data_IF_135079072162
#
_entry.id   IF_135079072162
#
_cell.length_a   1.000
_cell.length_b   1.000
_cell.length_c   1.000
_cell.angle_alpha   90.00
_cell.angle_beta   90.00
_cell.angle_gamma   90.00
#
_symmetry.space_group_name_H-M   'P 1'
#
loop_
_entity.id
_entity.type
_entity.pdbx_description
1 polymer ?
#
# COMPACT_ATOMS: atom_id res chain seq x y z
N UNK A 1 -24.20 5.42 -4.63
CA UNK A 1 -24.15 5.93 -5.90
C UNK A 1 -22.79 6.19 -5.69
N UNK A 2 -22.07 6.32 -6.79
CA UNK A 2 -20.81 6.71 -7.53
C UNK A 2 -20.40 7.91 -7.89
N UNK A 3 -18.96 8.55 -7.78
CA UNK A 3 -18.59 9.76 -7.90
C UNK A 3 -19.12 9.43 -9.57
N UNK A 4 -19.22 10.92 -10.56
CA UNK A 4 -19.13 10.73 -12.23
C UNK A 4 -17.69 10.60 -12.51
N UNK A 5 -17.59 10.07 -13.58
CA UNK A 5 -16.23 10.31 -14.16
C UNK A 5 -15.53 11.72 -14.61
N UNK A 6 -16.41 12.39 -14.74
CA UNK A 6 -15.90 13.85 -14.74
C UNK A 6 -15.29 14.67 -13.55
N UNK A 7 -15.83 14.24 -12.35
CA UNK A 7 -15.65 14.38 -10.92
C UNK A 7 -14.16 13.38 -10.57
N UNK A 8 -14.14 12.39 -11.01
CA UNK A 8 -12.67 11.40 -10.69
C UNK A 8 -11.55 12.34 -11.62
N UNK A 9 -11.81 12.10 -12.68
CA UNK A 9 -10.90 13.11 -13.54
C UNK A 9 -10.33 14.35 -13.44
N UNK A 10 -10.93 14.88 -12.41
CA UNK A 10 -10.87 15.90 -11.45
C UNK A 10 -10.62 16.13 -10.20
N UNK A 11 -10.94 15.40 -9.55
CA UNK A 11 -10.91 14.99 -7.82
C UNK A 11 -9.58 14.31 -7.78
N UNK A 12 -9.32 13.64 -8.51
CA UNK A 12 -8.10 12.96 -8.33
C UNK A 12 -6.79 13.23 -8.67
N UNK A 13 -6.17 13.76 -9.54
CA UNK A 13 -5.13 14.62 -9.96
C UNK A 13 -5.04 16.08 -9.23
N UNK A 14 -5.96 16.31 -8.58
CA UNK A 14 -5.78 17.58 -7.97
C UNK A 14 -5.81 17.26 -6.39
N UNK A 15 -6.07 16.24 -5.72
CA UNK A 15 -5.54 15.32 -4.72
C UNK A 15 -4.09 14.78 -4.89
N UNK A 16 -3.53 14.29 -5.85
CA UNK A 16 -2.38 14.06 -5.94
C UNK A 16 -1.53 15.48 -6.06
N UNK A 17 -1.90 16.77 -6.76
CA UNK A 17 -0.91 17.65 -7.05
C UNK A 17 -0.95 18.13 -5.56
N UNK A 18 -1.81 18.22 -4.70
CA UNK A 18 -1.52 18.50 -3.41
C UNK A 18 -0.71 17.76 -2.38
N UNK A 19 -1.27 16.47 -2.35
CA UNK A 19 -0.09 15.68 -1.66
C UNK A 19 1.29 15.85 -1.88
N UNK A 20 1.60 15.97 -3.45
CA UNK A 20 2.81 15.71 -4.16
C UNK A 20 3.74 17.53 -3.59
N UNK A 21 2.73 18.49 -3.29
CA UNK A 21 3.29 19.52 -3.41
C UNK A 21 3.75 19.24 -1.79
N UNK A 22 2.95 19.14 -1.15
CA UNK A 22 3.24 18.87 0.49
C UNK A 22 4.34 17.97 1.12
N UNK A 23 4.32 16.97 0.12
CA UNK A 23 5.65 16.23 0.19
C UNK A 23 6.61 16.71 -0.15
N UNK A 24 6.77 17.32 -1.41
CA UNK A 24 7.97 18.20 -2.25
C UNK A 24 8.60 19.12 -0.71
N UNK A 25 7.59 19.94 -0.37
CA UNK A 25 7.66 20.78 0.75
C UNK A 25 8.03 20.37 2.21
N UNK A 26 7.89 19.03 2.11
CA UNK A 26 8.00 18.12 3.53
C UNK A 26 9.70 17.93 3.69
N UNK A 27 9.95 17.92 2.20
CA UNK A 27 11.32 17.29 2.47
C UNK A 27 12.33 18.39 2.18
N UNK A 28 12.13 19.22 1.61
CA UNK A 28 13.10 20.32 1.31
C UNK A 28 12.89 21.62 2.37
N UNK A 29 12.07 22.10 3.10
CA UNK A 29 11.58 22.74 4.37
C UNK A 29 12.71 22.60 5.02
N UNK A 30 12.91 23.23 6.25
CA UNK A 30 13.17 23.37 7.81
C UNK A 30 12.58 23.82 8.24
N UNK A 31 12.64 22.51 9.83
CA UNK A 31 13.18 21.41 9.74
C UNK A 31 12.59 20.36 8.74
N UNK A 32 12.93 19.57 8.09
CA UNK A 32 12.43 18.52 7.07
C UNK A 32 11.60 17.63 7.71
N UNK A 33 11.18 16.38 6.84
CA UNK A 33 10.86 15.62 7.22
C UNK A 33 11.84 14.19 7.55
N UNK A 34 12.65 14.17 7.60
CA UNK A 34 14.03 13.67 8.08
C UNK A 34 14.78 14.41 9.45
N UNK A 35 14.61 15.38 9.17
CA UNK A 35 15.30 16.26 10.51
C UNK A 35 14.36 16.05 11.58
N UNK A 36 12.72 15.81 11.29
CA UNK A 36 11.68 15.37 12.48
C UNK A 36 11.95 13.57 12.63
N UNK A 37 12.16 12.72 11.84
CA UNK A 37 12.63 11.61 11.93
C UNK A 37 13.44 11.30 13.01
N UNK A 38 14.81 12.17 12.49
CA UNK A 38 15.48 11.71 13.57
C UNK A 38 15.51 11.93 14.91
N UNK A 39 14.72 13.22 14.38
CA UNK A 39 14.23 13.93 16.15
C UNK A 39 13.60 13.03 17.25
N UNK A 40 12.72 12.12 16.44
CA UNK A 40 12.05 11.34 17.32
C UNK A 40 11.57 9.79 16.91
N UNK A 41 13.38 9.09 17.05
CA UNK A 41 13.63 7.72 17.02
C UNK A 41 12.30 6.96 17.78
N UNK A 42 12.07 6.19 17.29
CA UNK A 42 11.11 4.59 18.18
C UNK A 42 11.36 3.34 17.61
N UNK A 43 10.61 2.55 18.19
CA UNK A 43 10.87 1.16 17.68
C UNK A 43 10.47 0.86 16.24
N UNK A 44 9.46 1.75 16.16
CA UNK A 44 8.92 1.84 14.84
C UNK A 44 9.42 2.91 13.81
N UNK A 45 10.59 2.92 13.85
CA UNK A 45 11.57 4.02 12.90
C UNK A 45 12.21 3.09 11.91
N UNK A 46 11.71 3.22 10.86
CA UNK A 46 12.07 2.84 9.44
C UNK A 46 13.59 3.37 8.94
N UNK A 47 14.34 2.95 8.16
CA UNK A 47 15.51 3.28 7.31
C UNK A 47 14.83 4.33 6.42
N UNK A 48 14.77 5.81 6.41
CA UNK A 48 14.45 6.70 5.42
C UNK A 48 14.74 6.06 3.73
N UNK A 49 15.88 5.45 3.58
CA UNK A 49 15.46 5.36 1.66
C UNK A 49 14.78 4.08 1.74
N UNK A 50 14.33 3.09 2.16
CA UNK A 50 13.61 2.11 1.68
C UNK A 50 12.29 2.98 1.74
N UNK A 51 11.93 4.34 2.58
CA UNK A 51 10.79 4.68 2.31
C UNK A 51 10.86 5.41 1.17
N UNK A 52 12.27 6.18 0.88
CA UNK A 52 12.19 6.35 -0.62
C UNK A 52 11.59 5.81 -1.96
N UNK A 53 12.44 4.50 -1.43
CA UNK A 53 12.73 3.18 -2.47
C UNK A 53 10.97 2.83 -2.53
N UNK A 54 10.17 2.90 -1.58
CA UNK A 54 8.86 2.41 -1.96
C UNK A 54 7.36 3.71 -2.56
N UNK A 55 8.24 4.87 -2.47
CA UNK A 55 7.37 5.80 -2.90
C UNK A 55 7.75 6.47 -4.46
N UNK A 56 8.95 6.20 -4.94
CA UNK A 56 9.38 6.45 -6.02
C UNK A 56 8.64 5.96 -7.05
N UNK A 57 8.49 4.58 -6.94
CA UNK A 57 8.14 3.71 -8.27
C UNK A 57 6.09 4.01 -8.05
N UNK A 58 6.14 4.14 -6.42
CA UNK A 58 4.69 3.97 -6.41
C UNK A 58 4.11 5.87 -7.15
N UNK A 59 5.03 6.48 -6.79
CA UNK A 59 4.71 7.75 -7.70
C UNK A 59 4.78 7.69 -9.20
N UNK A 60 5.31 6.94 -9.75
CA UNK A 60 5.01 6.55 -11.21
C UNK A 60 3.78 5.97 -11.39
N UNK A 61 3.44 5.07 -10.69
CA UNK A 61 2.37 3.91 -11.26
C UNK A 61 0.69 5.07 -10.79
N UNK A 62 1.15 5.88 -9.83
CA UNK A 62 0.33 7.15 -9.53
C UNK A 62 -0.06 7.71 -10.88
N UNK A 63 0.80 8.13 -11.48
CA UNK A 63 0.63 8.81 -12.82
C UNK A 63 0.62 8.32 -14.05
N UNK A 64 0.69 7.09 -14.04
CA UNK A 64 0.29 6.54 -15.43
C UNK A 64 -1.17 5.87 -14.98
N UNK A 65 -2.08 5.92 -13.46
CA UNK A 65 -3.29 5.69 -14.09
C UNK A 65 -3.86 7.06 -13.59
N UNK A 66 -3.75 8.42 -13.22
CA UNK A 66 -4.11 8.98 -13.14
C UNK A 66 -4.17 9.87 -14.98
N UNK A 67 -3.47 9.18 -15.39
CA UNK A 67 -3.64 9.62 -16.92
C UNK A 67 -4.40 8.82 -17.55
N UNK A 68 -4.61 7.31 -17.57
CA UNK A 68 -5.56 6.60 -17.96
C UNK A 68 -6.77 6.55 -17.39
N UNK A 69 -6.69 7.41 -16.20
CA UNK A 69 -8.30 8.04 -15.49
C UNK A 69 -9.02 9.22 -16.25
N UNK A 70 -7.89 9.76 -16.44
CA UNK A 70 -8.11 11.38 -17.09
C UNK A 70 -8.55 10.99 -18.78
N UNK A 71 -7.82 10.40 -19.54
CA UNK A 71 -8.07 10.13 -21.39
C UNK A 71 -9.45 9.12 -20.91
N UNK A 72 -9.79 8.33 -19.99
CA UNK A 72 -11.39 7.68 -20.38
C UNK A 72 -11.00 6.43 -21.91
N UNK A 73 -9.68 6.25 -21.92
CA UNK A 73 -9.28 5.18 -22.94
C UNK A 73 -9.57 3.89 -22.55
N UNK A 74 -9.28 3.42 -21.47
CA UNK A 74 -10.43 2.43 -20.55
C UNK A 74 -11.55 2.17 -20.39
N UNK A 75 -11.87 1.37 -21.29
CA UNK A 75 -13.56 0.81 -21.31
C UNK A 75 -14.37 -0.45 -20.38
N UNK A 76 -15.27 -0.18 -20.05
CA UNK A 76 -15.87 -0.53 -19.18
C UNK A 76 -15.56 -1.03 -17.64
N UNK A 77 -15.53 -2.48 -17.63
CA UNK A 77 -15.48 -2.24 -15.38
C UNK A 77 -13.86 -1.76 -15.48
N UNK A 78 -13.24 -1.20 -16.06
CA UNK A 78 -11.44 -1.19 -15.68
C UNK A 78 -12.06 0.40 -15.15
N UNK A 79 -12.50 1.15 -15.79
CA UNK A 79 -13.11 2.47 -15.49
C UNK A 79 -13.50 2.72 -14.23
N UNK A 80 -14.40 1.28 -14.26
CA UNK A 80 -15.38 2.08 -13.08
C UNK A 80 -14.84 1.80 -11.75
N UNK A 81 -14.09 0.90 -11.76
CA UNK A 81 -13.00 0.25 -11.02
C UNK A 81 -12.31 1.52 -10.46
N UNK A 82 -11.33 2.03 -11.64
CA UNK A 82 -10.72 3.56 -10.90
C UNK A 82 -11.81 4.87 -10.67
N UNK A 83 -12.89 4.71 -10.70
CA UNK A 83 -13.82 5.79 -10.19
C UNK A 83 -14.44 5.57 -9.05
N UNK A 84 -14.79 4.11 -9.04
CA UNK A 84 -14.75 3.49 -7.66
C UNK A 84 -13.92 3.98 -6.35
N UNK A 85 -12.69 3.82 -7.16
CA UNK A 85 -11.40 4.11 -6.21
C UNK A 85 -11.04 5.52 -5.78
N UNK A 86 -11.47 6.18 -6.72
CA UNK A 86 -11.23 7.59 -6.96
C UNK A 86 -11.47 8.30 -5.58
N UNK A 87 -12.66 8.03 -4.56
CA UNK A 87 -13.03 8.78 -3.14
C UNK A 87 -11.97 8.51 -2.22
N UNK A 88 -11.18 7.30 -2.30
CA UNK A 88 -11.02 6.73 -0.83
C UNK A 88 -9.43 7.12 -1.59
N UNK A 89 -8.87 6.93 -3.32
CA UNK A 89 -8.02 7.46 -3.83
C UNK A 89 -7.41 9.40 -2.89
N UNK A 90 -8.76 10.09 -3.15
CA UNK A 90 -8.95 11.38 -2.44
C UNK A 90 -8.63 11.97 -1.50
N UNK A 91 -9.10 10.62 -0.47
CA UNK A 91 -9.14 10.69 1.17
C UNK A 91 -7.28 10.86 1.75
N UNK A 92 -6.49 10.00 0.94
CA UNK A 92 -5.69 8.99 1.04
C UNK A 92 -4.67 10.42 0.87
N UNK A 93 -4.42 10.98 -0.72
CA UNK A 93 -3.66 12.31 -0.92
C UNK A 93 -4.08 13.46 0.34
N UNK A 94 -5.34 13.42 0.38
CA UNK A 94 -5.56 14.57 1.36
C UNK A 94 -4.72 14.61 2.81
N UNK A 95 -5.08 13.11 3.31
CA UNK A 95 -4.43 13.06 4.54
C UNK A 95 -3.53 12.97 4.72
N UNK A 96 -2.19 12.14 3.97
CA UNK A 96 -0.88 12.00 4.06
C UNK A 96 -0.26 13.72 3.17
N UNK A 97 -1.28 14.22 2.59
CA UNK A 97 -0.63 15.97 2.35
C UNK A 97 -0.59 16.68 3.45
N UNK A 98 -1.68 16.70 4.31
CA UNK A 98 -2.05 17.20 5.60
C UNK A 98 -1.43 16.69 6.78
N UNK A 99 -0.71 15.59 7.10
CA UNK A 99 -0.07 14.76 7.88
C UNK A 99 1.27 15.49 7.62
N UNK A 100 1.86 15.54 6.29
CA UNK A 100 3.41 16.16 6.46
C UNK A 100 3.44 17.82 7.04
N UNK A 101 2.63 18.79 6.82
CA UNK A 101 2.77 20.28 7.72
C UNK A 101 2.63 19.73 8.98
N UNK A 102 1.82 18.73 9.64
CA UNK A 102 1.98 18.37 11.33
C UNK A 102 3.35 17.61 11.48
N UNK A 103 3.44 16.77 10.20
CA UNK A 103 4.95 15.94 11.24
C UNK A 103 6.21 17.06 10.83
N UNK A 104 6.08 17.97 9.93
CA UNK A 104 7.09 19.04 9.80
C UNK A 104 6.74 20.14 11.10
N UNK A 105 5.84 20.43 11.51
CA UNK A 105 5.24 21.10 12.63
C UNK A 105 5.92 20.15 13.94
N UNK A 106 6.50 19.09 13.75
CA UNK A 106 6.59 18.22 15.12
C UNK A 106 4.81 17.97 16.11
N UNK A 107 4.12 18.25 15.44
CA UNK A 107 3.11 18.07 16.33
C UNK A 107 2.40 16.35 15.71
N UNK A 108 3.26 15.61 16.01
CA UNK A 108 2.96 14.06 15.69
C UNK A 108 1.88 13.13 16.22
N UNK A 109 0.83 14.37 17.27
CA UNK A 109 -0.16 13.60 17.60
C UNK A 109 -1.55 13.95 16.64
N UNK A 110 -1.40 15.09 16.28
CA UNK A 110 -2.40 15.16 14.78
C UNK A 110 -1.62 15.02 14.15
N UNK A 111 -0.92 14.92 13.49
CA UNK A 111 -0.13 13.97 12.06
C UNK A 111 -0.65 12.51 12.70
N UNK A 112 -0.55 11.63 13.10
CA UNK A 112 -1.30 10.56 13.41
C UNK A 112 -2.85 10.04 13.23
N UNK A 113 -3.30 11.18 13.83
CA UNK A 113 -5.07 11.55 13.02
C UNK A 113 -4.93 11.13 11.86
N UNK A 114 -4.51 11.76 11.09
CA UNK A 114 -4.23 11.52 9.46
C UNK A 114 -3.94 10.39 8.92
N UNK A 115 -2.48 10.23 9.13
CA UNK A 115 -2.12 8.56 8.92
C UNK A 115 -3.17 7.85 9.46
N UNK A 116 -3.90 7.35 10.90
CA UNK A 116 -4.94 6.49 10.89
C UNK A 116 -6.04 6.55 9.70
N UNK A 117 -6.11 7.91 9.68
CA UNK A 117 -7.76 8.17 8.92
C UNK A 117 -7.13 7.50 7.26
N UNK A 118 -6.21 7.80 6.59
CA UNK A 118 -5.83 7.09 5.67
C UNK A 118 -5.72 5.84 5.77
N UNK A 119 -4.61 4.80 6.64
CA UNK A 119 -4.67 3.67 6.98
C UNK A 119 -5.70 3.03 6.80
N UNK A 120 -7.19 3.66 7.39
CA UNK A 120 -8.29 3.02 7.60
C UNK A 120 -9.25 2.83 6.21
N UNK A 121 -8.93 4.11 5.58
CA UNK A 121 -9.74 3.74 4.55
C UNK A 121 -9.52 3.37 3.33
N UNK A 122 -7.45 2.69 3.26
CA UNK A 122 -7.45 2.37 2.34
C UNK A 122 -7.58 0.87 2.68
N UNK A 123 -7.30 0.33 3.72
CA UNK A 123 -7.16 -1.28 4.27
C UNK A 123 -8.77 -1.31 3.93
N UNK A 124 -9.86 -0.39 4.48
CA UNK A 124 -11.11 -0.97 4.09
C UNK A 124 -11.33 -1.56 2.93
N UNK A 125 -11.12 -0.55 1.54
CA UNK A 125 -11.28 -0.51 0.77
C UNK A 125 -10.60 -1.58 -0.32
N UNK A 126 -9.56 -1.90 0.00
CA UNK A 126 -9.22 -3.01 -0.17
C UNK A 126 -9.30 -4.74 0.48
N UNK A 127 -9.85 -4.30 1.63
CA UNK A 127 -10.41 -5.51 2.10
C UNK A 127 -11.66 -5.63 2.11
N UNK A 128 -12.74 -5.07 1.56
CA UNK A 128 -14.38 -4.51 1.20
C UNK A 128 -14.84 -4.57 -0.19
N UNK A 129 -13.79 -3.83 -1.01
CA UNK A 129 -14.43 -3.20 -2.14
C UNK A 129 -13.87 -3.94 -3.23
N UNK A 130 -12.48 -3.63 -2.96
CA UNK A 130 -11.58 -4.03 -3.97
C UNK A 130 -11.58 -5.26 -4.70
N UNK A 131 -11.37 -6.24 -4.08
CA UNK A 131 -11.63 -7.98 -4.56
C UNK A 131 -10.65 -8.45 -4.76
N UNK A 132 -10.71 -9.66 -5.35
CA UNK A 132 -8.86 -10.39 -5.14
C UNK A 132 -8.57 -10.16 -6.68
N UNK A 133 -7.35 -9.68 -7.38
CA UNK A 133 -7.17 -10.33 -8.66
C UNK A 133 -6.74 -11.77 -9.26
N UNK A 134 -8.04 -11.83 -9.50
CA UNK A 134 -8.40 -12.85 -9.91
C UNK A 134 -8.50 -13.12 -11.85
N UNK A 135 -7.62 -13.73 -12.30
CA UNK A 135 -7.37 -14.80 -13.28
C UNK A 135 -8.43 -15.40 -13.99
N UNK A 136 -9.77 -14.77 -13.89
CA UNK A 136 -11.04 -15.43 -14.41
C UNK A 136 -11.86 -14.56 -15.80
N UNK A 137 -11.44 -15.60 -16.87
CA UNK A 137 -12.79 -15.20 -17.67
C UNK A 137 -11.81 -14.20 -18.66
N UNK A 138 -12.35 -14.49 -19.89
CA UNK A 138 -12.09 -13.82 -21.01
C UNK A 138 -12.81 -12.14 -20.82
N UNK A 139 -13.93 -11.93 -19.96
CA UNK A 139 -14.93 -10.91 -19.60
C UNK A 139 -14.66 -10.38 -18.40
N UNK A 140 -13.94 -10.33 -17.60
CA UNK A 140 -13.53 -9.85 -15.83
C UNK A 140 -12.07 -9.78 -15.61
N UNK A 141 -11.29 -8.69 -16.31
CA UNK A 141 -9.57 -8.86 -15.59
C UNK A 141 -10.00 -7.45 -15.01
N UNK A 142 -9.76 -7.41 -13.38
CA UNK A 142 -9.12 -6.62 -12.52
C UNK A 142 -8.47 -5.47 -13.02
N UNK A 143 -8.46 -4.20 -13.08
CA UNK A 143 -7.73 -3.60 -13.59
C UNK A 143 -6.06 -3.57 -12.76
N UNK A 144 -4.91 -3.95 -12.85
CA UNK A 144 -4.26 -4.53 -12.55
C UNK A 144 -3.38 -3.31 -11.40
N UNK A 145 -3.41 -2.35 -12.59
CA UNK A 145 -2.72 -0.94 -12.24
C UNK A 145 -4.06 -0.46 -10.63
N UNK A 146 -5.25 -0.43 -10.78
CA UNK A 146 -5.78 0.09 -9.83
C UNK A 146 -5.42 -0.69 -8.43
N UNK A 147 -5.73 -2.03 -8.50
CA UNK A 147 -5.00 -2.55 -7.19
C UNK A 147 -3.73 -2.39 -6.95
N UNK A 148 -2.52 -2.30 -8.04
CA UNK A 148 -1.70 -2.10 -7.52
C UNK A 148 -1.14 -0.65 -6.59
N UNK A 149 -2.22 -0.02 -7.14
CA UNK A 149 -1.74 1.77 -6.60
C UNK A 149 -2.98 1.46 -4.89
N UNK A 150 -4.14 0.73 -5.06
CA UNK A 150 -4.60 0.89 -3.18
C UNK A 150 -3.76 -0.29 -2.70
N UNK A 151 -3.26 -0.93 -3.32
CA UNK A 151 -2.39 -2.20 -2.13
C UNK A 151 -1.05 -1.48 -1.93
N UNK A 152 -0.30 -0.81 -2.51
CA UNK A 152 0.44 0.09 -2.57
C UNK A 152 0.21 0.98 -0.87
N UNK A 153 -0.77 1.93 -1.45
CA UNK A 153 -1.28 2.50 -0.27
C UNK A 153 -1.49 2.20 0.85
N UNK A 154 -2.19 0.99 0.66
CA UNK A 154 -2.88 0.26 1.97
C UNK A 154 -1.34 -0.52 2.55
N UNK A 155 -0.19 -0.71 2.23
CA UNK A 155 0.83 -1.04 2.56
C UNK A 155 1.63 0.12 3.15
N UNK A 156 1.84 0.72 2.79
CA UNK A 156 2.70 2.09 3.19
C UNK A 156 1.96 2.48 4.37
N UNK A 157 0.64 3.02 4.32
CA UNK A 157 -0.22 3.23 5.21
C UNK A 157 -0.40 2.37 6.57
N UNK A 158 0.26 1.02 6.56
CA UNK A 158 0.40 0.43 7.88
C UNK A 158 1.63 0.53 8.49
N UNK A 159 3.11 1.03 7.31
CA UNK A 159 4.00 1.52 8.26
C UNK A 159 4.23 2.83 8.56
N UNK A 160 2.84 3.82 7.93
CA UNK A 160 3.02 5.24 8.35
C UNK A 160 2.18 5.30 9.69
N UNK A 161 1.42 4.31 10.19
CA UNK A 161 0.63 4.06 11.34
C UNK A 161 1.45 3.15 12.66
N UNK A 162 2.24 2.43 12.18
CA UNK A 162 3.28 2.18 13.25
C UNK A 162 4.12 3.62 13.72
N UNK A 163 5.04 3.84 12.13
CA UNK A 163 5.99 4.70 12.50
C UNK A 163 5.67 5.83 13.28
N UNK A 164 4.05 6.58 13.28
CA UNK A 164 4.11 7.47 13.33
C UNK A 164 3.14 7.07 14.62
N UNK A 165 2.50 6.10 15.41
CA UNK A 165 2.14 5.87 16.31
C UNK A 165 3.29 5.94 17.27
N UNK A 166 4.83 5.04 16.98
CA UNK A 166 5.75 4.83 17.79
C UNK A 166 6.06 6.22 17.72
N UNK A 167 6.16 6.75 17.04
CA UNK A 167 7.43 8.57 16.94
C UNK A 167 6.26 9.23 18.16
N UNK A 168 4.90 9.32 18.20
CA UNK A 168 4.03 10.60 18.70
C UNK A 168 3.56 9.74 20.09
N UNK A 169 4.07 8.86 20.50
CA UNK A 169 3.56 8.05 21.78
C UNK A 169 4.75 7.56 22.33
N UNK A 170 5.56 6.68 22.03
CA UNK A 170 6.91 6.08 22.47
C UNK A 170 8.11 6.32 21.75
N UNK A 171 8.29 7.73 21.70
CA UNK A 171 10.44 8.26 21.63
C UNK A 171 10.57 7.81 22.66
N UNK A 172 11.86 7.44 21.98
CA UNK A 172 13.06 6.93 22.57
C UNK A 172 13.03 5.90 23.37
N UNK A 173 11.63 4.96 22.81
CA UNK A 173 11.40 3.77 23.75
C UNK A 173 11.95 2.48 22.89
N UNK A 174 12.10 1.61 23.30
CA UNK A 174 12.37 -0.12 23.06
C UNK A 174 11.30 -0.51 22.71
N UNK A 175 10.76 -1.68 22.34
CA UNK A 175 9.87 -2.58 22.05
C UNK A 175 9.65 -3.38 23.42
N UNK A 176 8.22 -3.39 23.94
CA UNK A 176 8.06 -4.12 24.64
C UNK A 176 7.52 -5.61 24.23
N UNK A 177 7.62 -7.09 24.96
CA UNK A 177 7.18 -8.40 24.61
C UNK A 177 6.25 -8.15 24.10
N UNK A 178 4.83 -7.65 24.40
CA UNK A 178 4.05 -7.75 23.97
C UNK A 178 3.65 -7.10 22.61
N UNK A 179 4.90 -5.69 22.06
CA UNK A 179 5.15 -5.16 20.94
C UNK A 179 5.71 -6.44 20.01
N UNK A 180 6.65 -6.76 20.50
CA UNK A 180 7.11 -7.82 19.48
C UNK A 180 6.19 -9.03 18.98
N UNK A 181 5.53 -9.34 20.19
CA UNK A 181 4.79 -10.62 19.95
C UNK A 181 3.42 -10.02 18.51
N UNK A 182 2.93 -9.40 19.51
CA UNK A 182 1.54 -8.29 18.38
C UNK A 182 2.46 -8.03 16.79
N UNK A 183 3.80 -7.22 16.70
CA UNK A 183 4.38 -7.52 15.52
C UNK A 183 4.31 -8.46 14.68
N UNK A 184 4.78 -9.81 15.39
CA UNK A 184 4.91 -10.83 14.55
C UNK A 184 3.70 -11.54 14.25
N UNK A 185 2.74 -11.45 15.20
CA UNK A 185 1.19 -12.19 14.80
C UNK A 185 0.62 -11.49 13.91
N UNK A 186 0.40 -9.80 13.88
CA UNK A 186 -0.23 -9.32 13.15
C UNK A 186 0.41 -8.94 11.74
N UNK A 187 1.86 -8.94 11.12
CA UNK A 187 2.36 -8.93 10.18
C UNK A 187 2.22 -10.47 9.77
N UNK A 188 2.36 -11.56 10.42
CA UNK A 188 1.64 -13.10 9.94
C UNK A 188 0.90 -13.37 9.58
N UNK A 189 -0.22 -12.76 10.43
CA UNK A 189 -1.59 -12.64 9.65
C UNK A 189 -2.10 -12.22 8.06
N UNK A 190 -1.75 -10.69 8.59
CA UNK A 190 -1.63 -9.96 7.55
C UNK A 190 -1.23 -10.38 6.22
N UNK A 191 -0.10 -10.80 6.38
CA UNK A 191 0.15 -11.93 4.69
C UNK A 191 -0.15 -13.38 4.24
N UNK A 192 -0.53 -13.78 6.09
CA UNK A 192 -1.55 -14.84 5.51
C UNK A 192 -2.74 -14.59 4.50
N UNK A 193 -3.53 -13.25 5.18
CA UNK A 193 -5.29 -13.47 4.78
C UNK A 193 -4.83 -12.62 3.39
N UNK A 194 -3.84 -11.35 3.12
CA UNK A 194 -4.19 -10.54 1.74
C UNK A 194 -3.01 -11.53 0.21
N UNK A 195 -3.62 -10.78 -0.75
CA UNK A 195 -3.11 -11.41 -1.40
C UNK A 195 -1.83 -11.13 -1.77
N UNK A 196 -0.47 -11.73 -2.87
CA UNK A 196 0.67 -11.48 -3.00
C UNK A 196 1.34 -9.76 -2.96
N UNK A 197 0.34 -8.95 -3.70
CA UNK A 197 0.73 -7.85 -3.88
C UNK A 197 1.11 -6.93 -2.14
N UNK A 198 -0.19 -7.11 -1.87
CA UNK A 198 -0.35 -6.13 -0.47
C UNK A 198 0.43 -7.31 0.74
N UNK A 199 0.76 -8.23 0.41
CA UNK A 199 1.76 -9.56 1.33
C UNK A 199 3.32 -8.82 0.95
N UNK A 200 3.29 -8.51 -0.33
CA UNK A 200 4.58 -7.98 -0.72
C UNK A 200 5.12 -6.51 0.17
N UNK A 201 4.07 -6.04 0.42
CA UNK A 201 4.06 -4.30 0.40
C UNK A 201 4.25 -4.64 2.18
N UNK A 202 3.73 -5.10 2.97
CA UNK A 202 3.81 -6.08 4.49
C UNK A 202 5.71 -6.14 4.62
N UNK A 203 5.88 -7.42 3.77
CA UNK A 203 7.33 -8.07 3.84
C UNK A 203 8.41 -6.80 3.49
N UNK A 204 8.15 -5.84 2.95
CA UNK A 204 8.51 -4.91 2.71
C UNK A 204 9.03 -3.54 3.93
N UNK A 205 7.62 -3.39 4.50
CA UNK A 205 7.71 -2.58 5.75
C UNK A 205 8.72 -3.41 6.70
N UNK A 206 8.81 -4.72 6.89
CA UNK A 206 9.15 -4.88 8.05
C UNK A 206 11.04 -5.21 7.61
N UNK A 207 11.27 -5.10 6.37
CA UNK A 207 12.38 -4.94 5.86
C UNK A 207 12.69 -3.33 6.28
N UNK A 208 11.80 -2.44 6.41
CA UNK A 208 12.32 -1.47 5.88
C UNK A 208 12.70 -0.69 7.86
N UNK A 209 11.70 -1.61 8.45
CA UNK A 209 11.58 -1.37 10.10
C UNK A 209 12.95 -1.59 10.73
N UNK A 210 12.87 -2.83 10.00
CA UNK A 210 14.34 -3.76 10.59
C UNK A 210 16.23 -3.05 9.89
N UNK A 211 15.93 -2.85 9.03
CA UNK A 211 16.88 -1.88 8.60
C UNK A 211 16.93 -0.34 9.61
N UNK A 212 15.72 0.52 10.05
CA UNK A 212 16.25 1.34 10.91
C UNK A 212 16.69 1.05 11.80
N UNK A 213 16.49 -0.04 13.03
CA UNK A 213 16.51 -0.82 14.22
C UNK A 213 18.03 -1.45 14.16
N UNK A 214 18.01 -1.45 15.69
CA UNK A 214 19.49 -2.05 15.84
C UNK A 214 19.03 -3.14 17.29
N UNK A 215 20.08 -4.15 17.38
CA UNK A 215 19.89 -5.26 18.40
C UNK A 215 19.03 -6.23 17.80
N UNK A 216 18.89 -6.77 18.97
CA UNK A 216 17.64 -7.86 18.92
C UNK A 216 16.30 -7.72 18.04
N UNK A 217 15.81 -6.25 18.11
CA UNK A 217 14.78 -6.17 17.46
C UNK A 217 14.61 -5.78 15.99
N UNK A 218 16.07 -5.58 15.50
CA UNK A 218 16.21 -5.71 13.83
C UNK A 218 16.33 -7.14 13.64
N UNK A 219 17.19 -8.07 14.33
CA UNK A 219 16.79 -9.63 13.88
C UNK A 219 15.63 -10.22 14.04
N UNK A 220 14.43 -9.80 15.19
CA UNK A 220 13.36 -9.99 15.36
C UNK A 220 13.02 -9.57 13.56
N UNK A 221 12.68 -7.81 13.60
CA UNK A 221 11.68 -7.82 12.29
C UNK A 221 12.18 -8.55 10.82
N UNK A 222 13.57 -8.55 11.44
CA UNK A 222 14.22 -8.95 9.90
C UNK A 222 13.53 -11.29 9.46
N UNK A 223 13.72 -11.52 10.78
CA UNK A 223 13.17 -12.52 11.17
C UNK A 223 11.50 -12.74 10.72
N UNK A 224 10.72 -11.94 11.20
CA UNK A 224 9.67 -11.57 10.77
C UNK A 224 9.22 -11.74 9.40
N UNK A 225 10.16 -10.29 8.46
CA UNK A 225 10.00 -10.49 7.20
C UNK A 225 10.16 -11.53 6.41
N UNK A 226 11.30 -12.37 6.94
CA UNK A 226 11.31 -13.71 6.44
C UNK A 226 10.42 -14.35 6.15
N UNK A 227 10.08 -14.65 7.53
CA UNK A 227 8.66 -15.59 7.50
C UNK A 227 7.36 -15.17 7.01
N UNK A 228 7.09 -13.87 6.95
CA UNK A 228 5.89 -13.38 5.92
C UNK A 228 6.43 -13.71 4.46
N UNK A 229 7.79 -13.37 3.66
CA UNK A 229 8.10 -13.71 2.73
C UNK A 229 7.85 -14.77 2.53
N UNK A 230 8.16 -16.13 3.48
CA UNK A 230 8.03 -17.63 2.87
C UNK A 230 6.40 -18.05 3.08
N UNK A 231 5.60 -17.13 3.76
CA UNK A 231 4.13 -17.48 3.20
C UNK A 231 3.70 -16.63 2.19
N UNK A 232 4.34 -15.44 1.76
CA UNK A 232 3.85 -14.84 0.59
C UNK A 232 3.92 -15.26 -0.80
N UNK A 233 5.39 -15.94 -0.42
CA UNK A 233 6.40 -16.67 -2.05
C UNK A 233 5.21 -17.68 -1.91
N UNK A 234 5.13 -18.77 -0.95
CA UNK A 234 4.45 -19.88 -0.98
C UNK A 234 3.05 -19.98 -1.66
N UNK A 235 2.37 -18.67 -1.26
CA UNK A 235 1.06 -18.45 -1.68
C UNK A 235 0.99 -18.01 -3.21
N UNK A 236 2.08 -17.67 -3.62
CA UNK A 236 2.11 -16.69 -5.29
C UNK A 236 2.43 -18.19 -6.06
N UNK A 237 3.35 -19.04 -5.76
CA UNK A 237 3.74 -20.17 -6.64
C UNK A 237 2.45 -21.23 -6.04
N UNK A 238 1.58 -21.69 -5.36
CA UNK A 238 0.49 -22.25 -5.12
C UNK A 238 -0.27 -21.49 -6.32
N UNK A 239 -1.06 -19.97 -6.13
CA UNK A 239 -1.71 -19.84 -7.31
C UNK A 239 -1.37 -19.67 -8.81
N UNK A 240 0.03 -19.99 -9.04
CA UNK A 240 0.49 -19.66 -10.93
C UNK A 240 0.53 -21.30 -10.82
N UNK A 241 0.21 -22.44 -10.13
CA UNK A 241 0.15 -23.26 -10.38
C UNK A 241 -1.14 -24.11 -10.90
N UNK A 242 -1.62 -23.74 -9.77
CA UNK A 242 -3.42 -23.89 -10.20
C UNK A 242 -3.75 -23.27 -11.59
N UNK A 243 -3.65 -22.01 -11.89
CA UNK A 243 -3.75 -21.17 -13.28
C UNK A 243 -3.10 -21.75 -14.68
N UNK A 244 -2.25 -22.73 -14.53
CA UNK A 244 -1.43 -23.75 -15.42
C UNK A 244 -2.20 -24.92 -15.84
N UNK A 245 -2.56 -25.51 -14.78
CA UNK A 245 -3.66 -26.71 -14.70
C UNK A 245 -5.42 -26.61 -15.52
N UNK A 246 -5.36 -25.39 -15.45
CA UNK A 246 -6.51 -24.95 -16.28
C UNK A 246 -6.79 -24.75 -17.32
N UNK A 247 -5.46 -23.73 -17.53
CA UNK A 247 -5.24 -23.87 -19.13
C UNK A 247 -4.91 -24.96 -19.94
N UNK A 248 -4.26 -26.04 -19.52
CA UNK A 248 -4.21 -26.86 -20.13
C UNK A 248 -5.46 -27.80 -20.51
N UNK A 249 -7.08 -27.72 -19.76
CA UNK A 249 -7.97 -28.45 -19.66
C UNK A 249 -8.77 -27.76 -20.80
N UNK A 250 -8.94 -26.18 -20.97
CA UNK A 250 -9.07 -25.35 -22.01
C UNK A 250 -8.82 -25.39 -23.49
N UNK A 251 -7.44 -26.05 -23.78
CA UNK A 251 -7.28 -26.47 -24.73
C UNK A 251 -7.57 -27.75 -25.36
N UNK A 252 -8.05 -28.09 -24.69
CA UNK A 252 -8.58 -29.99 -25.08
C UNK A 252 -10.25 -29.66 -25.57
N UNK A 253 -10.48 -28.87 -25.10
CA UNK A 253 -12.57 -28.95 -25.73
C UNK A 253 -12.77 -27.86 -26.88
N UNK A 254 -11.59 -27.66 -27.38
CA UNK A 254 -11.28 -26.82 -28.72
C UNK A 254 -11.13 -27.74 -30.13
N UNK A 255 -11.10 -29.10 -29.76
CA UNK A 255 -11.24 -30.11 -30.85
C UNK A 255 -12.61 -30.62 -31.01
N UNK A 256 -13.40 -30.38 -31.06
CA UNK A 256 -14.30 -30.99 -32.06
C UNK A 256 -14.20 -30.94 -33.30
N UNK A 257 -14.15 -32.33 -34.43
CA UNK A 257 -13.97 -32.17 -35.86
C UNK A 257 -15.66 -31.25 -36.38
N UNK A 258 -15.26 -30.81 -37.67
CA UNK A 258 -16.52 -30.12 -37.91
C UNK A 258 -17.27 -31.30 -38.61
N UNK A 259 -18.34 -31.17 -37.99
CA UNK A 259 -19.36 -32.31 -38.71
C UNK A 259 -19.55 -32.03 -40.57
N UNK A 260 -19.48 -33.41 -40.85
CA UNK A 260 -19.27 -32.97 -42.61
C UNK A 260 -21.22 -32.87 -42.66
#
# INVERSE_FOLDING_TARGET
>A
MGVPHSTARTVAPLSFLYDFAAQQYGMLAKPNMKDIHDANISFFSPQPFYIAGFFFPQQILQLLWLWRLWKGEDRGEDLDQMIDYTPIYAVGNICIGTWMFFWNANDLRTSNVFVTINTLAQLSYVCLRLGNVRHKGPDRSPSPLTHAIAKTFAGIGVLDLLHNTSAAYFKDRGPATTVKVLTGLGFGLGCAVSDWMLGACLVYDLIALGAGQKGTWRMLLNGYAIGCAGIVGSKFWLSSRGDRHGRSDDLDYNKSPPQA
#
